data_IF_826844438693
#
_entry.id   IF_826844438693
#
_cell.length_a   1.000
_cell.length_b   1.000
_cell.length_c   1.000
_cell.angle_alpha   90.00
_cell.angle_beta   90.00
_cell.angle_gamma   90.00
#
_symmetry.space_group_name_H-M   'P 1'
#
loop_
_entity.id
_entity.type
_entity.pdbx_description
1 polymer ?
#
# COMPACT_ATOMS: atom_id res chain seq x y z
N UNK A 1 9.27 15.73 -0.33
CA UNK A 1 9.49 14.86 1.64
C UNK A 1 8.47 14.13 1.37
N UNK A 2 8.66 12.41 1.35
CA UNK A 2 7.95 11.30 1.82
C UNK A 2 7.12 11.23 2.63
N UNK A 3 5.95 10.73 2.75
CA UNK A 3 5.41 10.06 4.26
C UNK A 3 6.37 8.99 4.83
N UNK A 4 7.68 8.56 4.22
CA UNK A 4 8.40 7.74 4.42
C UNK A 4 9.43 7.97 5.65
N UNK A 5 9.44 9.66 5.55
CA UNK A 5 10.62 10.26 6.75
C UNK A 5 9.66 10.42 8.33
N UNK A 6 8.79 10.08 8.77
CA UNK A 6 7.36 9.84 9.36
C UNK A 6 7.47 8.78 9.75
N UNK A 7 7.88 7.68 9.19
CA UNK A 7 7.76 6.17 10.01
C UNK A 7 8.97 5.99 10.73
N UNK A 8 9.68 6.36 11.77
CA UNK A 8 9.98 6.48 12.89
C UNK A 8 9.00 6.44 14.33
N UNK A 9 8.18 8.16 13.91
CA UNK A 9 7.66 8.75 14.94
C UNK A 9 6.33 8.04 14.65
N UNK A 10 5.92 7.11 13.86
CA UNK A 10 4.58 6.78 13.61
C UNK A 10 4.68 4.92 14.49
N UNK A 11 6.08 4.55 14.02
CA UNK A 11 6.63 3.13 15.21
C UNK A 11 6.89 3.54 16.32
N UNK A 12 7.15 4.58 16.65
CA UNK A 12 7.04 4.65 17.92
C UNK A 12 5.96 4.85 19.11
N UNK A 13 5.10 5.37 18.38
CA UNK A 13 3.87 5.39 18.79
C UNK A 13 2.87 4.09 18.96
N UNK A 14 2.70 3.15 18.00
CA UNK A 14 3.00 1.67 18.40
C UNK A 14 3.25 0.76 18.84
N UNK A 15 4.46 1.31 19.55
CA UNK A 15 5.37 0.65 20.12
C UNK A 15 4.50 -0.12 21.57
N UNK A 16 4.02 0.46 22.54
CA UNK A 16 3.03 0.04 23.47
C UNK A 16 2.25 -0.82 23.08
N UNK A 17 1.45 -1.10 21.54
CA UNK A 17 0.46 -1.85 21.42
C UNK A 17 1.39 -3.07 20.94
N UNK A 18 2.50 -2.88 20.10
CA UNK A 18 3.61 -4.26 20.04
C UNK A 18 3.90 -5.04 21.21
N UNK A 19 3.64 -4.10 22.01
CA UNK A 19 4.37 -5.21 23.27
C UNK A 19 3.40 -5.96 24.02
N UNK A 20 2.05 -4.88 23.81
CA UNK A 20 0.81 -5.65 24.09
C UNK A 20 0.07 -7.28 23.59
N UNK A 21 0.49 -7.14 22.10
CA UNK A 21 0.35 -8.25 21.01
C UNK A 21 1.09 -9.27 21.14
N UNK A 22 2.69 -8.56 21.70
CA UNK A 22 3.48 -9.81 21.80
C UNK A 22 3.17 -10.56 23.27
N UNK A 23 2.79 -10.41 24.39
CA UNK A 23 2.37 -10.47 25.44
C UNK A 23 1.19 -11.38 25.23
N UNK A 24 0.72 -11.46 24.76
CA UNK A 24 -0.85 -12.04 23.78
C UNK A 24 -0.71 -13.53 22.88
N UNK A 25 1.06 -13.23 22.50
CA UNK A 25 1.09 -14.28 21.88
C UNK A 25 0.41 -14.29 20.25
N UNK A 26 0.39 -13.07 20.33
CA UNK A 26 0.13 -12.49 18.79
C UNK A 26 1.33 -12.46 17.83
N UNK A 27 1.48 -13.16 16.72
CA UNK A 27 2.72 -12.90 15.75
C UNK A 27 2.22 -11.94 15.02
N UNK A 28 3.37 -11.93 14.12
CA UNK A 28 3.57 -11.01 12.68
C UNK A 28 2.59 -11.08 11.73
N UNK A 29 2.45 -12.82 11.61
CA UNK A 29 1.95 -13.35 10.61
C UNK A 29 0.37 -13.28 10.98
N UNK A 30 -0.01 -13.04 12.10
CA UNK A 30 -1.50 -13.06 12.20
C UNK A 30 -2.00 -11.90 11.74
N UNK A 31 -0.81 -10.53 11.97
CA UNK A 31 -1.19 -9.24 11.91
C UNK A 31 -1.53 -8.97 10.16
N UNK A 32 -0.02 -9.52 9.70
CA UNK A 32 -0.35 -9.33 7.98
C UNK A 32 -1.63 -10.27 7.05
N UNK A 33 -2.06 -11.27 7.86
CA UNK A 33 -3.33 -12.12 7.47
C UNK A 33 -4.81 -11.13 7.97
N UNK A 34 -4.37 -10.21 8.90
CA UNK A 34 -5.34 -9.84 9.48
C UNK A 34 -5.57 -8.65 8.37
N UNK A 35 -5.07 -7.84 8.24
CA UNK A 35 -4.31 -6.74 7.31
C UNK A 35 -4.54 -7.33 5.94
N UNK A 36 -4.83 -8.06 5.45
CA UNK A 36 -5.04 -8.90 4.41
C UNK A 36 -6.28 -9.04 4.11
N UNK A 37 -7.06 -10.10 5.37
CA UNK A 37 -8.37 -10.01 4.74
C UNK A 37 -9.33 -8.89 5.44
N UNK A 38 -9.41 -7.72 6.26
CA UNK A 38 -9.53 -6.67 6.16
C UNK A 38 -9.54 -6.03 4.90
N UNK A 39 -8.38 -5.89 3.83
CA UNK A 39 -8.13 -5.57 2.61
C UNK A 39 -9.13 -6.36 1.75
N UNK A 40 -9.45 -7.31 1.62
CA UNK A 40 -10.40 -8.28 0.89
C UNK A 40 -11.60 -7.63 1.16
N UNK A 41 -11.60 -8.09 2.19
CA UNK A 41 -13.40 -7.44 2.91
C UNK A 41 -13.88 -6.64 2.18
N UNK A 42 -13.20 -5.32 2.95
CA UNK A 42 -13.14 -4.28 2.37
C UNK A 42 -13.28 -3.83 0.83
N UNK A 43 -12.27 -4.27 0.04
CA UNK A 43 -12.29 -4.34 -1.26
C UNK A 43 -13.74 -4.73 -2.31
N UNK A 44 -14.05 -6.11 -1.75
CA UNK A 44 -15.48 -7.13 -2.13
C UNK A 44 -16.82 -6.27 -2.07
N UNK A 45 -16.83 -5.52 -0.37
CA UNK A 45 -17.42 -4.82 -0.14
C UNK A 45 -18.02 -3.58 -0.89
N UNK A 46 -16.85 -2.88 -1.67
CA UNK A 46 -17.04 -2.02 -1.92
C UNK A 46 -17.34 -2.49 -3.55
N UNK A 47 -16.81 -3.68 -3.86
CA UNK A 47 -17.29 -3.94 -5.78
C UNK A 47 -19.04 -4.46 -5.54
N UNK A 48 -18.96 -4.84 -4.95
CA UNK A 48 -20.46 -5.47 -4.83
C UNK A 48 -21.89 -4.40 -4.34
N UNK A 49 -22.04 -3.70 -3.39
CA UNK A 49 -22.45 -2.55 -3.17
C UNK A 49 -22.20 -1.27 -4.16
N UNK A 50 -20.96 -0.87 -4.82
CA UNK A 50 -20.71 0.23 -6.02
C UNK A 50 -21.29 1.28 -5.61
N UNK A 51 -21.34 1.72 -4.28
CA UNK A 51 -22.18 3.37 -4.12
C UNK A 51 -20.60 4.08 -3.45
N UNK A 52 -20.84 5.32 -3.94
CA UNK A 52 -20.27 6.38 -3.59
C UNK A 52 -19.41 6.55 -2.58
N UNK A 53 -20.56 6.35 -1.57
CA UNK A 53 -20.21 6.53 -0.07
C UNK A 53 -20.14 5.64 1.19
N UNK A 54 -19.96 4.31 0.50
CA UNK A 54 -19.31 3.50 1.28
C UNK A 54 -17.64 3.20 1.05
N UNK A 55 -17.24 4.39 -0.26
CA UNK A 55 -15.53 4.79 -0.20
C UNK A 55 -15.21 5.66 0.86
N UNK A 56 -16.11 6.11 1.68
CA UNK A 56 -16.31 6.62 3.38
C UNK A 56 -14.63 5.48 3.93
N UNK A 57 -14.97 4.53 3.58
CA UNK A 57 -14.43 3.41 4.36
C UNK A 57 -12.84 2.80 3.89
N UNK A 58 -12.72 3.83 2.85
CA UNK A 58 -11.08 3.46 2.13
C UNK A 58 -9.80 4.23 3.17
N UNK A 59 -10.24 5.62 3.53
CA UNK A 59 -9.27 6.68 4.39
C UNK A 59 -9.24 5.68 5.85
N UNK A 60 -10.08 5.04 5.98
CA UNK A 60 -9.91 4.44 7.51
C UNK A 60 -9.46 3.05 7.59
N UNK A 61 -10.04 2.15 6.35
CA UNK A 61 -8.93 0.75 6.40
C UNK A 61 -7.58 0.91 6.28
N UNK A 62 -7.23 2.17 5.11
CA UNK A 62 -6.00 2.30 4.69
C UNK A 62 -4.64 2.79 5.59
N UNK A 63 -5.26 3.32 6.75
CA UNK A 63 -4.96 3.89 8.05
C UNK A 63 -4.56 2.82 8.89
N UNK A 64 -5.54 1.97 8.75
CA UNK A 64 -5.74 0.73 9.93
C UNK A 64 -4.09 -0.28 9.53
N UNK A 65 -4.72 -0.36 7.98
CA UNK A 65 -3.49 -1.25 7.03
C UNK A 65 -1.95 -0.42 7.37
N UNK A 66 -1.94 0.73 7.14
CA UNK A 66 -0.71 1.36 7.49
C UNK A 66 0.23 0.75 8.82
N UNK A 67 -0.69 0.99 10.04
CA UNK A 67 -0.56 0.74 11.32
C UNK A 67 -0.45 -0.95 11.42
N UNK A 68 -0.94 -1.76 10.58
CA UNK A 68 -1.13 -3.47 10.89
C UNK A 68 0.50 -3.84 10.38
N UNK A 69 0.21 -3.28 8.85
CA UNK A 69 1.72 -3.46 8.29
C UNK A 69 3.19 -2.80 8.94
N UNK A 70 2.82 -1.54 9.87
CA UNK A 70 4.15 -1.20 10.83
C UNK A 70 4.11 -2.45 12.31
N UNK A 71 3.54 -2.67 12.55
CA UNK A 71 2.75 -3.51 13.87
C UNK A 71 3.61 -5.08 13.42
N UNK A 72 3.28 -5.57 12.32
CA UNK A 72 4.03 -6.92 11.90
C UNK A 72 5.70 -6.81 11.49
N UNK A 73 5.81 -5.59 11.09
CA UNK A 73 7.38 -5.75 10.56
C UNK A 73 8.17 -4.97 11.98
N UNK A 74 7.40 -4.73 13.12
CA UNK A 74 7.83 -4.76 14.19
C UNK A 74 8.24 -5.51 14.89
N UNK A 75 7.25 -6.72 15.10
CA UNK A 75 7.24 -7.83 15.92
C UNK A 75 8.04 -8.40 14.93
N UNK A 76 8.21 -8.99 13.96
CA UNK A 76 9.23 -9.77 13.29
C UNK A 76 10.48 -9.43 13.47
N UNK A 77 10.85 -8.29 13.75
CA UNK A 77 12.10 -7.63 13.81
C UNK A 77 12.88 -7.51 15.52
N UNK A 78 11.49 -6.77 16.15
CA UNK A 78 12.03 -6.59 17.36
C UNK A 78 11.70 -8.16 18.39
N UNK A 79 10.95 -8.93 18.02
CA UNK A 79 10.55 -9.97 18.90
C UNK A 79 10.98 -11.36 18.17
N UNK A 80 11.88 -10.91 17.34
CA UNK A 80 12.85 -12.29 16.04
C UNK A 80 11.21 -13.57 16.06
N UNK A 81 10.77 -12.09 15.53
CA UNK A 81 9.47 -13.64 14.88
C UNK A 81 9.55 -13.57 13.42
N UNK A 82 10.59 -13.27 12.44
CA UNK A 82 11.22 -13.33 11.14
C UNK A 82 11.43 -15.21 10.96
N UNK A 83 10.27 -14.96 9.79
CA UNK A 83 10.05 -16.53 9.04
C UNK A 83 10.36 -15.92 7.46
N UNK A 84 10.81 -17.20 6.73
CA UNK A 84 10.19 -17.28 5.20
C UNK A 84 9.13 -16.95 5.10
N UNK A 85 8.02 -18.20 5.65
CA UNK A 85 6.91 -18.02 5.25
C UNK A 85 6.04 -15.73 5.35
N UNK A 86 6.26 -15.51 6.80
CA UNK A 86 6.09 -14.38 7.17
C UNK A 86 6.71 -13.10 5.83
N UNK A 87 8.07 -13.16 5.53
CA UNK A 87 7.89 -12.86 4.08
C UNK A 87 7.22 -12.83 3.20
N UNK A 88 6.57 -14.13 2.29
CA UNK A 88 6.23 -14.18 1.33
C UNK A 88 4.61 -13.50 1.54
N UNK A 89 4.12 -13.88 3.44
CA UNK A 89 3.01 -13.57 3.10
C UNK A 89 3.33 -12.17 3.12
N UNK A 90 4.14 -11.18 3.35
CA UNK A 90 4.20 -9.96 3.79
C UNK A 90 3.93 -9.29 2.35
N UNK A 91 5.07 -9.71 1.12
CA UNK A 91 5.01 -9.29 0.12
C UNK A 91 3.59 -8.93 -0.48
N UNK A 92 3.12 -10.60 -0.85
CA UNK A 92 2.21 -10.89 -2.05
C UNK A 92 0.67 -10.46 -0.83
N UNK A 93 0.73 -10.43 0.36
CA UNK A 93 -0.24 -9.55 1.14
C UNK A 93 -0.36 -8.19 0.82
N UNK A 94 0.39 -7.55 0.66
CA UNK A 94 1.05 -6.47 0.16
C UNK A 94 0.29 -5.98 -0.98
N UNK A 95 0.74 -6.75 -2.07
CA UNK A 95 -0.36 -6.61 -3.48
C UNK A 95 -1.07 -6.60 -3.53
N UNK A 96 -1.55 -8.03 -3.11
CA UNK A 96 -3.12 -8.37 -2.88
C UNK A 96 -4.48 -7.38 -2.16
N UNK A 97 -3.52 -6.89 -1.54
CA UNK A 97 -4.21 -5.94 -0.33
C UNK A 97 -4.41 -4.55 -1.34
N UNK A 98 -3.13 -4.44 -2.02
CA UNK A 98 -3.51 -2.92 -3.07
C UNK A 98 -4.37 -2.90 -4.37
N UNK A 99 -4.25 -4.24 -5.07
CA UNK A 99 -5.16 -4.57 -5.91
C UNK A 99 -6.40 -4.63 -5.04
N UNK A 100 -7.23 -5.25 -4.23
CA UNK A 100 -8.27 -5.02 -3.70
C UNK A 100 -8.96 -4.24 -3.03
N UNK A 101 -8.12 -3.13 -2.76
CA UNK A 101 -8.41 -1.89 -2.09
C UNK A 101 -8.53 -0.76 -3.41
N UNK A 102 -8.38 -0.95 -4.24
CA UNK A 102 -7.99 -0.21 -5.45
C UNK A 102 -8.91 -0.34 -6.90
N UNK A 103 -8.88 -1.64 -6.91
CA UNK A 103 -9.75 -2.16 -7.89
C UNK A 103 -11.12 -1.62 -7.90
N UNK A 104 -11.86 -1.57 -6.50
CA UNK A 104 -13.13 -0.85 -6.01
C UNK A 104 -13.29 0.71 -7.13
N UNK A 105 -12.47 1.39 -7.23
CA UNK A 105 -12.28 2.98 -8.48
C UNK A 105 -12.70 2.17 -9.94
N UNK A 106 -12.40 1.07 -10.15
CA UNK A 106 -13.57 0.87 -11.87
C UNK A 106 -14.40 0.98 -11.82
N UNK A 107 -15.33 1.01 -10.71
CA UNK A 107 -17.03 1.12 -10.76
C UNK A 107 -17.62 2.18 -10.06
N UNK A 108 -16.75 3.18 -10.14
CA UNK A 108 -17.04 4.63 -9.95
C UNK A 108 -17.17 5.21 -10.99
N UNK A 109 -18.67 5.64 -11.23
CA UNK A 109 -19.16 6.44 -12.56
C UNK A 109 -18.13 7.48 -12.50
N UNK A 110 -17.65 7.74 -14.13
CA UNK A 110 -16.62 8.67 -14.59
C UNK A 110 -15.56 8.26 -14.93
N UNK A 111 -15.04 6.76 -14.09
CA UNK A 111 -13.99 6.13 -13.87
C UNK A 111 -13.67 5.51 -15.63
N UNK A 112 -12.52 5.86 -16.55
CA UNK A 112 -12.43 4.96 -17.39
C UNK A 112 -11.36 3.61 -16.75
N UNK A 113 -12.35 2.41 -17.61
CA UNK A 113 -11.81 1.01 -16.73
C UNK A 113 -10.33 0.90 -16.71
N UNK A 114 -10.13 1.22 -18.30
CA UNK A 114 -8.35 1.10 -19.00
C UNK A 114 -7.01 1.91 -18.23
N UNK A 115 -7.88 3.12 -17.51
CA UNK A 115 -6.75 3.84 -16.87
C UNK A 115 -6.55 3.26 -15.44
N UNK A 116 -8.10 2.49 -15.00
CA UNK A 116 -7.53 2.17 -13.34
C UNK A 116 -6.55 0.89 -13.73
N UNK A 117 -7.02 -0.14 -14.51
CA UNK A 117 -6.47 -0.97 -14.99
C UNK A 117 -4.72 -0.80 -14.62
N UNK A 118 -4.49 0.18 -16.04
CA UNK A 118 -3.34 0.58 -16.01
C UNK A 118 -2.33 1.39 -14.88
N UNK A 119 -3.32 1.78 -14.25
CA UNK A 119 -2.80 2.43 -12.21
C UNK A 119 -2.52 1.54 -11.36
N UNK A 120 -3.49 0.19 -11.82
CA UNK A 120 -3.38 -1.28 -10.79
C UNK A 120 -1.95 -1.98 -11.46
N UNK A 121 -1.50 -2.03 -12.88
CA UNK A 121 -0.80 -2.59 -13.34
C UNK A 121 0.27 -2.08 -13.01
N UNK A 122 0.91 -0.39 -12.96
CA UNK A 122 1.83 0.69 -12.60
C UNK A 122 1.98 0.34 -10.75
N UNK A 123 0.62 0.36 -9.91
CA UNK A 123 1.09 -0.16 -8.45
C UNK A 123 1.80 -1.14 -8.58
N UNK A 124 1.57 -2.93 -9.03
CA UNK A 124 1.82 -3.65 -9.36
C UNK A 124 3.81 -3.69 -9.33
N UNK A 125 4.29 -2.87 -10.57
CA UNK A 125 5.16 -3.01 -11.13
C UNK A 125 6.49 -1.72 -10.12
N UNK A 126 5.29 -1.35 -9.69
CA UNK A 126 6.51 -0.39 -8.28
C UNK A 126 7.01 -1.22 -7.15
N UNK A 127 5.88 -2.29 -6.89
CA UNK A 127 6.55 -3.40 -6.10
C UNK A 127 7.18 -4.35 -5.89
N UNK A 128 7.40 -4.96 -7.80
CA UNK A 128 7.86 -5.40 -8.25
C UNK A 128 9.43 -5.00 -8.48
N UNK A 129 9.61 -3.95 -8.95
CA UNK A 129 10.90 -3.22 -9.00
C UNK A 129 11.44 -3.28 -7.78
N UNK A 130 10.68 -2.96 -6.59
CA UNK A 130 11.88 -2.91 -5.50
C UNK A 130 11.98 -4.09 -4.77
N UNK A 131 11.56 -5.08 -5.08
CA UNK A 131 11.78 -6.47 -4.86
C UNK A 131 13.19 -7.33 -5.70
N UNK A 132 12.53 -5.99 -7.14
CA UNK A 132 13.91 -6.81 -7.86
C UNK A 132 15.58 -6.11 -7.37
N UNK A 133 15.35 -4.87 -7.22
CA UNK A 133 16.64 -4.00 -6.29
C UNK A 133 17.22 -4.89 -5.19
N UNK A 134 15.76 -5.98 -4.51
CA UNK A 134 16.30 -6.21 -3.21
C UNK A 134 16.90 -7.30 -3.99
N UNK A 135 16.55 -7.99 -4.95
CA UNK A 135 17.45 -9.22 -4.99
C UNK A 135 18.71 -9.08 -6.33
N UNK A 136 19.02 -7.85 -6.94
CA UNK A 136 20.01 -7.71 -7.09
C UNK A 136 21.33 -7.35 -6.00
N UNK A 137 20.66 -6.51 -5.57
CA UNK A 137 21.41 -5.39 -4.48
C UNK A 137 21.59 -5.97 -2.98
N UNK A 138 21.05 -6.44 -2.39
CA UNK A 138 20.27 -7.22 -1.12
C UNK A 138 19.67 -6.17 -0.33
N UNK A 139 19.78 -4.84 -0.73
CA UNK A 139 18.81 -3.86 0.08
C UNK A 139 17.46 -3.59 -1.35
N UNK A 140 16.17 -3.55 -0.26
CA UNK A 140 15.21 -3.06 -0.98
C UNK A 140 15.31 -1.58 -1.14
N UNK A 141 15.29 -0.78 -2.42
CA UNK A 141 14.69 0.22 -2.78
C UNK A 141 13.15 0.80 -2.82
N UNK A 142 13.11 1.74 -2.13
CA UNK A 142 11.85 2.39 -1.76
C UNK A 142 12.04 3.94 -2.62
N UNK A 143 12.84 4.33 -3.24
CA UNK A 143 12.65 5.50 -4.24
C UNK A 143 11.65 5.48 -5.16
N UNK A 144 11.63 7.02 -5.31
CA UNK A 144 10.18 7.69 -6.10
C UNK A 144 9.12 8.08 -5.49
N UNK A 145 8.72 9.30 -6.43
CA UNK A 145 7.63 9.71 -5.58
C UNK A 145 6.67 9.67 -5.21
N UNK A 146 5.78 8.31 -5.70
CA UNK A 146 4.88 8.01 -5.17
C UNK A 146 5.08 6.38 -4.84
N UNK A 147 4.95 6.40 -3.32
CA UNK A 147 4.92 4.79 -2.61
C UNK A 147 4.38 4.72 -2.10
N UNK A 148 4.39 3.40 -1.26
CA UNK A 148 2.60 2.92 -0.70
C UNK A 148 1.80 3.26 0.37
N UNK A 149 3.04 4.26 1.17
CA UNK A 149 2.30 5.48 1.95
C UNK A 149 1.98 6.60 1.12
N UNK A 150 2.49 7.08 -0.01
CA UNK A 150 1.75 8.27 -0.79
C UNK A 150 0.72 7.42 -1.62
N UNK A 151 0.34 6.06 -1.85
CA UNK A 151 -1.10 5.92 -2.51
C UNK A 151 -1.84 5.49 -1.58
N UNK A 152 -1.63 4.77 -0.14
CA UNK A 152 -2.47 5.15 0.79
C UNK A 152 -3.31 6.47 1.23
N UNK A 153 -2.54 7.09 1.47
CA UNK A 153 -3.12 8.79 1.82
C UNK A 153 -3.65 8.88 0.72
N UNK A 154 -3.50 9.58 -0.40
CA UNK A 154 -3.94 10.00 -2.24
C UNK A 154 -4.91 9.30 -1.76
N UNK A 155 -5.21 8.12 -2.42
CA UNK A 155 -6.17 7.08 -2.74
C UNK A 155 -7.03 7.21 -1.52
N UNK A 156 -7.04 6.92 -0.33
CA UNK A 156 -7.82 7.47 0.86
C UNK A 156 -8.49 8.77 0.86
N UNK A 157 -8.01 9.93 0.53
CA UNK A 157 -8.25 11.01 0.59
C UNK A 157 -9.12 11.34 -0.74
N UNK A 158 -9.13 10.90 -2.07
CA UNK A 158 -9.96 10.93 -2.98
C UNK A 158 -11.03 9.79 -2.78
N UNK A 159 -10.94 8.95 -2.04
CA UNK A 159 -12.29 7.76 -1.58
C UNK A 159 -13.41 8.57 -0.75
N UNK A 160 -12.27 9.63 0.63
CA UNK A 160 -13.10 10.16 1.15
C UNK A 160 -13.78 11.46 0.41
N UNK A 161 -13.20 12.32 -0.55
CA UNK A 161 -13.63 13.23 -1.67
C UNK A 161 -15.09 12.81 -2.37
N UNK A 162 -14.83 11.52 -3.41
CA UNK A 162 -16.12 11.00 -4.31
C UNK A 162 -17.07 10.92 -2.90
N UNK A 163 -16.99 10.14 -2.06
CA UNK A 163 -17.68 9.99 -1.27
C UNK A 163 -18.83 11.06 -0.79
N UNK A 164 -18.30 11.87 -0.69
CA UNK A 164 -18.97 13.76 -0.27
C UNK A 164 -18.89 14.51 -0.77
N UNK A 165 -18.57 14.39 -1.98
CA UNK A 165 -18.40 15.30 -3.24
C UNK A 165 -18.93 14.58 -4.52
N UNK A 166 -19.64 13.84 -4.99
CA UNK A 166 -20.02 13.05 -6.04
C UNK A 166 -19.67 13.44 -7.12
N UNK A 167 -19.85 14.74 -7.51
CA UNK A 167 -19.02 15.65 -8.29
C UNK A 167 -17.82 15.68 -8.69
N UNK A 168 -17.01 15.19 -7.82
CA UNK A 168 -15.70 15.34 -8.15
C UNK A 168 -15.09 14.21 -9.00
N UNK A 169 -16.31 12.98 -8.80
CA UNK A 169 -15.78 12.13 -10.28
C UNK A 169 -15.34 12.10 -11.64
N UNK A 170 -16.20 13.39 -12.02
CA UNK A 170 -15.62 13.83 -12.88
C UNK A 170 -13.87 14.37 -13.15
N UNK A 171 -13.16 14.15 -11.80
CA UNK A 171 -12.05 13.97 -12.44
C UNK A 171 -11.15 12.91 -11.92
N UNK A 172 -11.89 12.01 -11.99
CA UNK A 172 -11.27 10.46 -11.36
C UNK A 172 -10.10 9.83 -12.66
N UNK A 173 -10.49 10.24 -14.03
CA UNK A 173 -9.44 9.74 -14.90
C UNK A 173 -8.36 11.04 -14.82
N UNK A 174 -8.43 11.66 -14.41
CA UNK A 174 -6.97 12.70 -14.49
C UNK A 174 -6.15 12.40 -13.31
N UNK A 175 -6.98 11.75 -12.12
CA UNK A 175 -6.15 11.18 -10.79
C UNK A 175 -5.58 9.86 -11.13
N UNK A 176 -5.96 9.07 -11.90
CA UNK A 176 -5.60 7.85 -12.78
C UNK A 176 -4.47 8.27 -14.04
N UNK A 177 -4.78 8.97 -14.38
CA UNK A 177 -3.85 9.14 -15.09
C UNK A 177 -2.57 9.56 -14.63
N UNK A 178 -2.74 10.66 -14.06
CA UNK A 178 -1.34 11.27 -12.95
C UNK A 178 -0.37 9.92 -12.07
N UNK A 179 -1.27 9.14 -11.40
CA UNK A 179 -1.13 8.48 -10.69
C UNK A 179 -0.66 7.25 -11.59
N UNK A 180 -0.81 7.14 -12.65
CA UNK A 180 0.14 5.65 -13.38
C UNK A 180 1.01 7.11 -13.66
N UNK A 181 1.54 8.04 -14.23
CA UNK A 181 2.80 8.78 -14.92
C UNK A 181 3.82 8.40 -13.37
N UNK A 182 3.26 8.93 -12.26
CA UNK A 182 3.99 9.10 -11.04
C UNK A 182 4.37 7.27 -10.27
N UNK A 183 3.50 6.76 -10.50
CA UNK A 183 3.91 5.19 -10.42
C UNK A 183 5.28 4.56 -11.61
N UNK A 184 4.84 4.94 -12.44
CA UNK A 184 5.97 4.52 -13.82
C UNK A 184 7.28 5.14 -13.36
N UNK A 185 7.58 6.17 -13.00
CA UNK A 185 8.19 7.15 -12.22
C UNK A 185 8.94 6.70 -11.19
N UNK A 186 8.16 5.95 -10.52
CA UNK A 186 8.58 5.29 -8.84
C UNK A 186 9.25 4.17 -9.11
N UNK A 187 8.84 2.91 -10.49
CA UNK A 187 9.06 2.03 -10.66
C UNK A 187 10.39 2.14 -11.45
N UNK A 188 10.76 3.52 -12.65
CA UNK A 188 11.87 3.78 -13.03
C UNK A 188 13.26 3.68 -11.92
N UNK A 189 12.54 4.68 -11.07
CA UNK A 189 13.64 5.39 -9.97
C UNK A 189 14.43 4.09 -8.91
N UNK A 190 13.46 3.27 -9.19
CA UNK A 190 13.78 1.80 -8.10
C UNK A 190 14.34 1.17 -8.73
N UNK A 191 14.41 1.15 -10.33
CA UNK A 191 15.43 0.33 -11.26
C UNK A 191 16.70 1.37 -11.12
N UNK A 192 17.05 2.57 -11.88
CA UNK A 192 17.82 3.04 -11.59
C UNK A 192 18.58 3.14 -10.46
N UNK A 193 18.00 3.03 -9.31
CA UNK A 193 19.03 2.62 -8.05
C UNK A 193 19.47 1.93 -7.69
N UNK A 194 19.44 0.83 -8.28
CA UNK A 194 20.17 -0.71 -8.54
C UNK A 194 21.61 -0.23 -8.94
N UNK A 195 21.37 0.31 -10.27
CA UNK A 195 22.33 0.63 -11.37
C UNK A 195 22.73 1.66 -10.39
N UNK A 196 23.08 2.19 -9.99
CA UNK A 196 23.89 3.62 -9.49
C UNK A 196 24.47 3.20 -8.32
N UNK A 197 23.99 2.39 -7.49
CA UNK A 197 24.72 1.70 -6.56
C UNK A 197 25.74 0.73 -6.62
N UNK A 198 25.48 -0.15 -7.45
CA UNK A 198 26.72 -1.14 -8.05
C UNK A 198 28.11 -0.45 -8.92
N UNK A 199 28.05 1.17 -8.96
CA UNK A 199 29.21 1.76 -9.53
C UNK A 199 30.23 2.27 -8.23
N UNK A 200 29.58 2.16 -7.29
CA UNK A 200 30.51 2.40 -5.81
C UNK A 200 31.51 1.31 -5.30
N UNK A 201 31.43 0.28 -5.98
CA UNK A 201 31.82 -1.16 -5.35
C UNK A 201 32.92 -1.65 -6.51
#
# INVERSE_FOLDING_TARGET
>A
MTLYQIKPLFQSLLRPTMFWLYKHHVTANHITLTALALSLFTGLLLVLVAQPILFLLLPIVLFIRMALNALDGMLARECNQQTRLGAILNENGDVISDIALYLPFLFLPESNASLVILMLFCTILTEFCGLLAQTINGIRSYAGPFGKSDRALIFGLWGLAVAIYPQWMQWNNLLWSIASILLLWTAINRCRSVLFMSAER
#
